data_IF_281592580860
#
_entry.id   IF_281592580860
#
_cell.length_a   1.000
_cell.length_b   1.000
_cell.length_c   1.000
_cell.angle_alpha   90.00
_cell.angle_beta   90.00
_cell.angle_gamma   90.00
#
_symmetry.space_group_name_H-M   'P 1'
#
loop_
_entity.id
_entity.type
_entity.pdbx_description
1 polymer ?
#
# COMPACT_ATOMS: atom_id res chain seq x y z
N UNK A 1 9.64 7.04 25.52
CA UNK A 1 8.49 7.98 24.90
C UNK A 1 7.95 7.06 23.85
N UNK A 2 6.72 7.12 23.55
CA UNK A 2 6.68 6.43 22.49
C UNK A 2 6.55 6.44 21.21
N UNK A 3 6.84 5.28 20.29
CA UNK A 3 7.57 5.52 18.49
C UNK A 3 6.61 6.60 17.80
N UNK A 4 6.26 7.27 17.10
CA UNK A 4 5.72 7.96 16.63
C UNK A 4 5.18 7.08 15.28
N UNK A 5 5.95 6.19 15.16
CA UNK A 5 5.89 5.23 13.83
C UNK A 5 4.46 4.17 14.23
N UNK A 6 3.82 3.49 13.58
CA UNK A 6 2.97 2.15 13.57
C UNK A 6 3.72 1.01 14.14
N UNK A 7 3.21 0.15 15.10
CA UNK A 7 3.63 -1.16 15.22
C UNK A 7 3.40 -2.00 13.95
N UNK A 8 4.19 -2.29 13.39
CA UNK A 8 4.13 -3.34 12.00
C UNK A 8 4.36 -4.92 13.00
N UNK A 9 3.83 -6.06 12.36
CA UNK A 9 3.86 -7.28 12.05
C UNK A 9 5.36 -7.94 11.46
N UNK A 10 6.57 -7.60 12.14
CA UNK A 10 7.57 -7.93 12.29
C UNK A 10 8.42 -9.34 11.78
N UNK A 11 7.45 -10.52 12.72
CA UNK A 11 8.18 -11.50 12.56
C UNK A 11 7.46 -12.15 10.70
N UNK A 12 6.02 -11.28 10.87
CA UNK A 12 5.40 -11.71 9.39
C UNK A 12 6.34 -11.10 7.99
N UNK A 13 6.46 -10.02 8.16
CA UNK A 13 7.19 -8.98 7.14
C UNK A 13 8.80 -9.89 7.07
N UNK A 14 9.33 -10.28 7.94
CA UNK A 14 10.53 -10.94 7.82
C UNK A 14 10.52 -12.46 7.07
N UNK A 15 9.86 -12.92 7.48
CA UNK A 15 9.22 -14.62 7.31
C UNK A 15 8.50 -14.20 5.70
N UNK A 16 7.73 -13.16 5.63
CA UNK A 16 7.51 -12.81 3.48
C UNK A 16 8.46 -12.39 2.76
N UNK A 17 9.80 -12.61 3.26
CA UNK A 17 10.86 -11.60 2.28
C UNK A 17 11.06 -10.14 2.56
N UNK A 18 9.63 -9.37 3.18
CA UNK A 18 9.87 -7.82 3.47
C UNK A 18 11.10 -7.31 3.75
N UNK A 19 11.87 -6.18 3.69
CA UNK A 19 12.47 -5.08 4.21
C UNK A 19 12.32 -3.76 4.05
N UNK A 20 12.67 -3.22 4.84
CA UNK A 20 11.85 -1.65 5.77
C UNK A 20 12.74 -0.95 4.36
N UNK A 21 12.04 -0.62 3.11
CA UNK A 21 12.61 0.71 2.36
C UNK A 21 12.51 1.99 2.22
N UNK A 22 11.56 2.51 3.51
CA UNK A 22 11.44 3.70 3.55
C UNK A 22 11.08 3.95 5.13
N UNK A 23 11.37 5.25 6.12
CA UNK A 23 10.92 5.63 7.03
C UNK A 23 10.86 7.03 6.78
N UNK A 24 9.96 7.69 7.37
CA UNK A 24 9.43 9.15 7.20
C UNK A 24 8.56 9.96 7.71
N UNK A 25 8.90 10.96 8.44
CA UNK A 25 8.04 11.51 8.92
C UNK A 25 7.32 13.13 7.90
N UNK A 26 6.45 13.23 7.73
CA UNK A 26 5.92 14.49 6.89
C UNK A 26 4.61 14.98 6.85
N UNK A 27 4.25 16.39 7.44
CA UNK A 27 3.02 17.01 7.46
C UNK A 27 2.11 16.17 6.10
N UNK A 28 1.53 15.71 6.10
CA UNK A 28 0.62 15.43 5.18
C UNK A 28 -0.47 16.18 4.77
N UNK A 29 -0.98 16.94 5.47
CA UNK A 29 -1.65 18.21 5.14
C UNK A 29 -1.79 19.27 6.41
N UNK A 30 -1.81 20.36 5.46
CA UNK A 30 -1.74 21.61 6.60
C UNK A 30 -3.22 22.29 6.14
N UNK A 31 -4.14 22.77 6.76
CA UNK A 31 -5.20 23.62 6.70
C UNK A 31 -5.54 24.07 7.68
N UNK A 32 -6.28 25.52 7.39
CA UNK A 32 -6.34 26.46 8.59
C UNK A 32 -7.34 25.87 9.87
N UNK A 33 -8.01 24.90 10.03
CA UNK A 33 -8.64 24.06 10.72
C UNK A 33 -7.93 23.15 11.35
N UNK A 34 -7.43 22.49 10.61
CA UNK A 34 -6.59 21.10 11.03
C UNK A 34 -5.15 20.50 10.26
N UNK A 35 -4.05 19.97 11.04
CA UNK A 35 -3.05 19.65 10.38
C UNK A 35 -2.83 18.03 10.88
N UNK A 36 -2.53 17.28 9.71
CA UNK A 36 -2.10 15.96 9.70
C UNK A 36 -0.77 15.63 9.90
N UNK A 37 -0.24 15.57 10.64
CA UNK A 37 1.51 14.48 10.63
C UNK A 37 1.38 13.03 10.38
N UNK A 38 2.61 12.29 9.36
CA UNK A 38 2.58 11.33 9.15
C UNK A 38 3.48 10.51 9.21
N UNK A 39 3.66 9.87 10.41
CA UNK A 39 4.83 9.20 10.34
C UNK A 39 4.83 8.01 9.88
N UNK A 40 5.74 7.75 8.37
CA UNK A 40 5.38 6.32 7.37
C UNK A 40 6.37 5.26 7.30
N UNK A 41 6.30 4.21 7.17
CA UNK A 41 6.86 3.13 7.15
C UNK A 41 6.56 2.39 5.93
N UNK A 42 7.37 2.15 4.71
CA UNK A 42 7.25 1.74 3.84
C UNK A 42 8.34 0.12 3.29
N UNK A 43 7.52 -0.77 2.96
CA UNK A 43 8.66 -2.59 3.04
C UNK A 43 8.35 -2.60 1.55
N UNK A 44 9.21 -3.27 1.18
CA UNK A 44 9.24 -3.59 0.06
C UNK A 44 9.27 -5.57 -0.19
N UNK A 45 8.67 -6.28 -0.99
CA UNK A 45 9.46 -7.39 -0.99
C UNK A 45 10.62 -7.74 -2.10
N UNK A 46 11.62 -8.01 -0.89
CA UNK A 46 12.94 -8.33 -1.13
C UNK A 46 13.35 -9.66 -2.39
N UNK A 47 12.70 -10.52 -1.89
CA UNK A 47 12.70 -12.06 -2.01
C UNK A 47 12.01 -12.01 -3.35
N UNK A 48 10.67 -11.34 -3.84
CA UNK A 48 10.10 -11.37 -5.20
C UNK A 48 10.70 -10.48 -6.17
N UNK A 49 11.45 -9.25 -5.50
CA UNK A 49 12.49 -8.64 -6.62
C UNK A 49 13.90 -9.56 -6.81
N UNK A 50 14.28 -10.34 -6.10
CA UNK A 50 15.21 -10.96 -6.37
C UNK A 50 15.28 -11.84 -7.20
N UNK A 51 13.92 -12.78 -6.98
CA UNK A 51 13.93 -13.83 -8.16
C UNK A 51 12.99 -13.32 -9.51
N UNK A 52 12.65 -11.89 -9.55
CA UNK A 52 12.68 -11.62 -10.59
C UNK A 52 13.88 -11.02 -11.64
N UNK A 53 14.05 -10.50 -10.67
CA UNK A 53 16.12 -10.15 -11.24
C UNK A 53 16.56 -11.14 -11.86
N UNK A 54 16.81 -12.27 -10.69
CA UNK A 54 17.38 -13.66 -11.24
C UNK A 54 17.25 -14.01 -12.62
N UNK A 55 15.39 -13.91 -12.85
CA UNK A 55 15.26 -15.00 -14.38
C UNK A 55 15.19 -14.06 -15.77
N UNK A 56 14.43 -12.26 -15.04
CA UNK A 56 14.36 -11.92 -16.34
C UNK A 56 15.55 -10.31 -16.57
N UNK A 57 16.50 -10.30 -15.09
CA UNK A 57 17.08 -9.30 -15.31
C UNK A 57 16.28 -7.88 -14.85
N UNK A 58 15.13 -8.35 -14.65
CA UNK A 58 14.47 -6.62 -14.31
C UNK A 58 14.70 -6.09 -12.84
N UNK A 59 14.92 -5.25 -12.64
CA UNK A 59 14.99 -4.95 -11.00
C UNK A 59 14.75 -3.45 -10.62
N UNK A 60 13.37 -3.83 -9.96
CA UNK A 60 12.61 -2.94 -9.78
C UNK A 60 11.72 -3.00 -8.53
N UNK A 61 11.14 -1.99 -7.82
CA UNK A 61 9.58 -2.12 -7.16
C UNK A 61 8.43 -3.42 -7.56
N UNK A 62 7.99 -4.20 -7.47
CA UNK A 62 7.15 -5.28 -8.04
C UNK A 62 6.05 -5.02 -6.62
N UNK A 63 6.31 -4.96 -5.63
CA UNK A 63 5.21 -4.78 -4.59
C UNK A 63 5.29 -4.37 -3.29
N UNK A 64 4.80 -3.73 -2.62
CA UNK A 64 5.28 -2.48 -1.48
C UNK A 64 3.87 -2.83 -0.56
N UNK A 65 4.02 -2.79 0.72
CA UNK A 65 3.18 -2.38 2.26
C UNK A 65 3.44 -0.94 2.34
N UNK A 66 3.03 0.15 2.98
CA UNK A 66 2.96 0.80 3.83
C UNK A 66 2.32 0.88 5.02
N UNK A 67 2.48 1.38 6.08
CA UNK A 67 1.93 1.67 7.11
C UNK A 67 2.34 3.02 7.94
N UNK A 68 1.21 4.48 8.37
CA UNK A 68 1.81 5.18 8.44
C UNK A 68 0.61 5.57 10.07
N UNK A 69 1.03 6.38 10.89
CA UNK A 69 0.61 6.84 12.20
C UNK A 69 0.07 7.91 11.76
N UNK A 70 -0.88 8.79 11.73
CA UNK A 70 -1.74 9.65 11.05
C UNK A 70 -2.48 10.78 12.70
N UNK A 71 -1.27 11.70 12.72
CA UNK A 71 -1.31 12.80 13.78
C UNK A 71 -2.34 13.53 13.79
N UNK A 72 -3.87 13.99 14.46
CA UNK A 72 -4.42 15.19 14.10
C UNK A 72 -4.23 16.20 14.97
N UNK A 73 -3.79 17.31 14.51
CA UNK A 73 -3.92 18.76 15.40
C UNK A 73 -4.75 19.68 15.00
N UNK A 74 -5.39 20.60 16.14
CA UNK A 74 -5.73 20.09 17.31
C UNK A 74 -6.52 18.66 17.52
N UNK A 75 -5.74 18.46 18.76
CA UNK A 75 -6.20 16.41 18.72
C UNK A 75 -7.89 16.87 19.56
N UNK A 76 -8.76 16.59 18.59
CA UNK A 76 -10.50 16.67 18.72
C UNK A 76 -11.08 15.25 19.32
N UNK A 77 -9.63 14.32 18.86
CA UNK A 77 -10.93 12.79 18.73
C UNK A 77 -10.92 12.25 17.76
N UNK A 78 -11.63 11.30 17.12
CA UNK A 78 -12.41 10.65 16.05
C UNK A 78 -13.65 11.36 16.00
N UNK A 79 -14.04 11.81 14.73
CA UNK A 79 -15.67 11.84 14.74
C UNK A 79 -16.06 11.57 12.97
N UNK A 80 -17.39 10.95 13.12
CA UNK A 80 -17.43 10.45 11.41
C UNK A 80 -16.89 11.82 9.97
N UNK A 81 -17.15 12.65 10.59
CA UNK A 81 -16.64 13.92 9.60
C UNK A 81 -15.05 14.16 9.43
N UNK A 82 -14.40 13.98 10.69
CA UNK A 82 -12.88 13.95 11.13
C UNK A 82 -12.04 12.69 9.94
N UNK A 83 -13.18 11.52 10.36
CA UNK A 83 -12.44 10.11 9.79
C UNK A 83 -12.78 10.19 8.23
N UNK A 84 -13.72 10.95 7.72
CA UNK A 84 -14.06 11.08 6.40
C UNK A 84 -13.45 11.93 5.72
N UNK A 85 -13.06 13.01 6.37
CA UNK A 85 -11.45 14.10 6.19
C UNK A 85 -10.42 13.12 5.67
N UNK A 86 -10.06 12.91 6.79
CA UNK A 86 -8.62 11.80 7.03
C UNK A 86 -8.36 11.23 5.73
N UNK A 87 -9.25 10.00 5.57
CA UNK A 87 -9.56 8.94 4.94
C UNK A 87 -9.34 9.53 3.29
N UNK A 88 -9.86 10.63 2.99
CA UNK A 88 -10.17 11.14 1.70
C UNK A 88 -9.02 11.40 1.36
N UNK A 89 -8.22 12.42 2.21
CA UNK A 89 -6.77 12.88 2.05
C UNK A 89 -5.66 11.77 1.99
N UNK A 90 -5.75 10.57 2.98
CA UNK A 90 -4.74 10.05 3.11
C UNK A 90 -4.80 8.91 1.74
N UNK A 91 -6.33 8.53 0.82
CA UNK A 91 -6.33 7.65 -0.08
C UNK A 91 -6.23 8.61 -1.49
N UNK A 92 -6.08 10.15 -1.22
CA UNK A 92 -5.39 10.93 -2.01
C UNK A 92 -4.12 10.93 -2.26
N UNK A 93 -3.22 11.21 -0.90
CA UNK A 93 -1.86 11.07 -0.89
C UNK A 93 -1.65 9.31 -1.32
N UNK A 94 -1.81 8.54 -1.57
CA UNK A 94 -2.13 7.12 -1.35
C UNK A 94 -1.55 6.81 -2.81
N UNK A 95 -2.82 7.38 -3.69
CA UNK A 95 -2.71 7.52 -5.25
C UNK A 95 -1.75 7.91 -5.97
N UNK A 96 -1.37 9.42 -5.45
CA UNK A 96 0.04 9.65 -5.92
C UNK A 96 1.22 9.03 -5.19
N UNK A 97 0.99 8.04 -4.08
CA UNK A 97 2.06 7.24 -3.75
C UNK A 97 2.64 6.02 -4.65
N UNK A 98 1.49 5.62 -5.02
CA UNK A 98 1.73 4.96 -6.36
C UNK A 98 2.03 5.10 -7.76
N UNK A 99 1.99 6.51 -7.94
CA UNK A 99 2.45 7.12 -9.04
C UNK A 99 3.94 7.39 -8.55
N UNK A 100 4.19 7.79 -7.91
CA UNK A 100 5.75 8.18 -7.63
C UNK A 100 6.53 6.85 -7.52
N UNK A 101 6.26 5.88 -7.07
CA UNK A 101 6.57 4.16 -7.42
C UNK A 101 6.61 3.78 -8.75
N UNK A 102 6.24 4.35 -9.96
CA UNK A 102 6.90 4.14 -10.96
C UNK A 102 5.17 2.64 -11.77
N UNK A 103 4.46 3.46 -11.01
CA UNK A 103 2.94 2.84 -11.61
C UNK A 103 1.74 4.09 -12.56
N UNK A 104 1.70 3.36 -13.57
CA UNK A 104 1.15 4.62 -14.19
C UNK A 104 -0.54 4.39 -14.21
N UNK A 105 -1.35 5.18 -14.72
CA UNK A 105 -2.61 5.44 -15.16
C UNK A 105 -3.95 4.88 -13.65
N UNK A 106 -3.17 5.58 -12.34
CA UNK A 106 -3.95 4.83 -11.13
C UNK A 106 -5.37 5.10 -11.54
N UNK A 107 -5.98 4.32 -10.89
CA UNK A 107 -7.69 4.50 -11.26
C UNK A 107 -8.40 4.17 -10.01
N UNK A 108 -9.16 4.35 -9.11
CA UNK A 108 -9.98 3.60 -8.63
C UNK A 108 -10.68 2.40 -9.23
N UNK A 109 -10.81 1.53 -7.97
CA UNK A 109 -11.62 0.37 -8.13
C UNK A 109 -13.13 0.86 -8.26
N UNK A 110 -13.86 0.21 -8.71
CA UNK A 110 -15.32 -0.31 -8.50
C UNK A 110 -15.53 0.13 -7.37
N UNK A 111 -16.92 0.31 -6.75
CA UNK A 111 -17.70 0.32 -5.56
C UNK A 111 -17.75 -0.96 -4.66
N UNK A 112 -18.05 -1.79 -5.85
CA UNK A 112 -17.87 -3.37 -4.70
C UNK A 112 -17.15 -3.99 -4.16
N UNK A 113 -15.88 -3.63 -5.19
CA UNK A 113 -14.79 -4.09 -5.01
C UNK A 113 -13.94 -3.87 -3.50
N UNK A 114 -14.49 -2.14 -3.73
CA UNK A 114 -14.13 -1.84 -2.25
C UNK A 114 -14.70 -1.52 -1.12
N UNK A 115 -16.07 -2.00 -1.11
CA UNK A 115 -16.81 -2.68 -0.07
C UNK A 115 -16.65 -4.33 0.05
N UNK A 116 -16.22 -4.71 -0.84
CA UNK A 116 -15.81 -6.62 -0.43
C UNK A 116 -14.29 -6.37 0.14
N UNK A 117 -13.25 -5.30 0.13
CA UNK A 117 -12.67 -5.21 0.56
C UNK A 117 -12.67 -4.60 2.43
N UNK A 118 -13.45 -3.66 2.38
CA UNK A 118 -13.78 -3.23 3.61
C UNK A 118 -14.21 -4.82 4.22
N UNK A 119 -14.95 -5.68 4.13
CA UNK A 119 -15.63 -6.27 4.27
C UNK A 119 -14.23 -7.41 5.07
N UNK A 120 -13.41 -7.72 4.49
CA UNK A 120 -12.52 -8.34 4.12
C UNK A 120 -11.49 -8.01 5.53
N UNK A 121 -11.17 -6.85 5.85
CA UNK A 121 -10.61 -6.41 7.03
C UNK A 121 -11.25 -6.64 8.30
N UNK A 122 -12.52 -6.28 8.08
CA UNK A 122 -13.07 -6.56 9.32
C UNK A 122 -13.19 -5.68 10.69
N UNK A 123 -12.65 -4.14 10.57
CA UNK A 123 -12.25 -3.77 11.12
C UNK A 123 -12.42 -2.13 11.22
N UNK A 124 -13.59 -1.74 11.20
CA UNK A 124 -14.07 -0.61 10.18
C UNK A 124 -13.80 0.80 9.47
N UNK A 125 -12.14 -0.12 8.94
CA UNK A 125 -12.00 0.98 7.93
C UNK A 125 -12.49 1.17 6.88
N UNK A 126 -12.27 2.61 6.51
CA UNK A 126 -12.65 2.97 5.03
C UNK A 126 -11.85 2.84 3.87
N UNK A 127 -11.81 1.44 3.13
CA UNK A 127 -11.20 1.48 1.69
C UNK A 127 -11.26 1.99 0.69
N UNK A 128 -9.97 2.21 0.30
CA UNK A 128 -9.67 2.66 -1.59
C UNK A 128 -9.06 1.39 -1.95
N UNK A 129 -9.49 0.79 -3.16
CA UNK A 129 -8.93 -0.03 -4.07
C UNK A 129 -8.67 0.68 -5.28
N UNK A 130 -7.34 0.82 -6.27
CA UNK A 130 -6.85 0.79 -7.05
C UNK A 130 -6.31 0.08 -8.06
N UNK A 131 -6.10 0.71 -9.21
CA UNK A 131 -6.06 -0.19 -10.10
C UNK A 131 -4.54 0.23 -10.95
N UNK A 132 -3.54 0.07 -11.44
CA UNK A 132 -2.74 1.05 -11.98
C UNK A 132 -1.52 0.01 -13.03
N UNK A 133 -0.62 0.36 -13.66
CA UNK A 133 0.03 -0.21 -14.92
C UNK A 133 1.16 -0.25 -14.37
N UNK A 134 2.47 -1.18 -14.21
CA UNK A 134 3.57 -0.96 -14.07
C UNK A 134 4.27 -1.42 -15.38
N UNK A 135 5.26 -0.25 -15.97
CA UNK A 135 5.95 -0.04 -17.38
C UNK A 135 7.13 -0.01 -16.87
N UNK A 136 7.93 -0.72 -17.37
CA UNK A 136 9.43 -0.99 -17.78
C UNK A 136 10.17 -1.94 -18.80
N UNK A 137 11.25 -1.40 -19.17
CA UNK A 137 11.85 -2.32 -20.35
C UNK A 137 11.25 -2.80 -21.26
N UNK A 138 9.90 -1.98 -21.77
CA UNK A 138 9.20 -3.02 -22.50
C UNK A 138 8.13 -3.72 -21.80
N UNK A 139 8.12 -4.32 -20.43
CA UNK A 139 7.06 -4.57 -19.78
C UNK A 139 6.06 -3.76 -18.99
N UNK A 140 5.14 -4.23 -19.39
CA UNK A 140 3.76 -3.66 -18.70
C UNK A 140 3.19 -4.76 -17.87
N UNK A 141 3.01 -4.66 -16.38
CA UNK A 141 2.14 -5.64 -15.84
C UNK A 141 0.82 -4.64 -14.72
N UNK A 142 0.23 -5.22 -14.72
CA UNK A 142 -1.19 -5.02 -14.39
C UNK A 142 -1.12 -5.13 -12.85
N UNK A 143 -1.16 -4.13 -11.84
CA UNK A 143 -1.28 -3.64 -10.70
C UNK A 143 -2.60 -3.40 -10.02
N UNK A 144 -2.65 -3.95 -8.76
CA UNK A 144 -3.58 -3.45 -7.45
C UNK A 144 -3.30 -3.13 -6.59
N UNK A 145 -3.90 -1.95 -5.73
CA UNK A 145 -3.59 -1.45 -4.88
C UNK A 145 -4.84 -0.90 -3.90
N UNK A 146 -4.40 -0.97 -2.66
CA UNK A 146 -5.34 -1.24 -1.47
C UNK A 146 -4.91 -0.08 -0.54
N UNK A 147 -5.83 0.56 0.04
CA UNK A 147 -5.33 1.78 1.14
C UNK A 147 -6.86 1.66 2.22
N UNK A 148 -6.38 1.26 3.67
CA UNK A 148 -7.48 1.47 4.68
C UNK A 148 -7.18 2.16 5.75
N UNK A 149 -8.04 3.33 6.59
CA UNK A 149 -7.96 4.26 7.09
C UNK A 149 -8.98 3.97 8.49
N UNK A 150 -8.27 3.47 9.21
CA UNK A 150 -9.22 3.34 11.00
C UNK A 150 -8.31 4.47 12.18
N UNK A 151 -9.81 4.61 12.80
CA UNK A 151 -9.45 5.45 13.98
C UNK A 151 -8.22 4.50 14.48
N UNK A 152 -7.07 4.98 15.56
CA UNK A 152 -6.66 4.42 16.51
C UNK A 152 -6.36 5.45 17.66
N UNK A 153 -5.88 4.94 18.79
CA UNK A 153 -5.96 5.57 20.03
C UNK A 153 -6.22 6.99 20.08
N UNK A 154 -6.92 7.70 19.63
CA UNK A 154 -7.23 9.33 19.37
C UNK A 154 -6.59 9.82 17.96
N UNK A 155 -5.86 8.85 17.16
CA UNK A 155 -5.25 9.39 16.14
C UNK A 155 -6.25 8.46 14.63
N UNK A 156 -5.52 8.13 13.80
CA UNK A 156 -5.75 7.68 12.48
C UNK A 156 -4.89 6.76 11.71
N UNK A 157 -4.79 5.33 11.72
CA UNK A 157 -4.12 4.64 11.19
C UNK A 157 -3.87 4.19 9.61
N UNK A 158 -3.63 5.43 9.01
CA UNK A 158 -3.46 4.45 7.40
C UNK A 158 -2.73 2.86 6.45
N UNK A 159 -3.28 1.80 6.64
CA UNK A 159 -2.24 0.93 5.97
C UNK A 159 -2.84 0.78 4.49
N UNK A 160 -1.31 0.02 4.11
CA UNK A 160 -2.03 -0.03 2.13
C UNK A 160 -1.06 -0.80 1.88
N UNK A 161 -0.64 -0.37 0.57
CA UNK A 161 0.07 -1.14 -0.60
C UNK A 161 -0.15 -1.76 -2.09
N UNK A 162 0.31 -2.02 -2.71
CA UNK A 162 0.07 -2.58 -4.08
C UNK A 162 1.11 -3.73 -4.71
N UNK A 163 0.86 -4.34 -5.36
CA UNK A 163 0.92 -5.85 -5.88
C UNK A 163 1.10 -5.81 -7.42
N UNK A 164 1.26 -6.43 -8.13
CA UNK A 164 1.20 -7.20 -9.32
C UNK A 164 0.05 -8.06 -9.29
N UNK A 165 -0.49 -8.12 -10.84
CA UNK A 165 -1.61 -8.89 -10.85
C UNK A 165 -1.78 -10.05 -12.25
N UNK A 166 -1.35 -9.28 -13.23
CA UNK A 166 -1.19 -10.01 -14.57
C UNK A 166 -0.15 -9.20 -15.20
N UNK A 167 1.03 -10.03 -16.43
CA UNK A 167 1.46 -9.24 -17.29
C UNK A 167 0.62 -9.17 -18.32
N UNK A 168 0.86 -7.93 -18.87
CA UNK A 168 0.08 -7.11 -20.23
C UNK A 168 0.94 -7.42 -21.47
N UNK A 169 2.25 -7.03 -21.51
CA UNK A 169 2.93 -7.01 -22.18
C UNK A 169 4.73 -7.18 -21.83
N UNK A 170 5.40 -8.15 -22.64
CA UNK A 170 6.64 -8.55 -22.44
C UNK A 170 7.65 -8.35 -23.82
N UNK A 171 8.62 -8.54 -23.40
CA UNK A 171 9.79 -8.21 -24.89
C UNK A 171 9.77 -9.37 -25.57
N UNK A 172 9.94 -10.71 -24.78
CA UNK A 172 9.53 -12.02 -25.55
C UNK A 172 9.10 -12.92 -24.58
N UNK A 173 8.54 -14.32 -24.95
CA UNK A 173 7.93 -15.60 -24.42
C UNK A 173 8.90 -15.77 -22.96
N UNK A 174 10.31 -16.04 -23.25
CA UNK A 174 10.59 -16.01 -22.28
C UNK A 174 10.45 -14.92 -20.98
N UNK A 175 10.18 -13.98 -20.47
CA UNK A 175 10.33 -13.02 -19.81
C UNK A 175 8.82 -12.67 -18.98
N UNK A 176 7.89 -13.57 -20.23
CA UNK A 176 6.64 -13.48 -20.07
C UNK A 176 6.42 -14.72 -18.90
N UNK A 177 6.84 -15.63 -19.47
CA UNK A 177 6.79 -17.04 -18.76
C UNK A 177 7.39 -16.87 -17.61
N UNK A 178 8.25 -16.30 -16.79
CA UNK A 178 9.03 -16.29 -16.08
C UNK A 178 8.57 -15.28 -14.89
N UNK A 179 7.92 -14.57 -15.71
CA UNK A 179 7.14 -12.75 -14.74
C UNK A 179 5.60 -13.78 -14.22
N UNK A 180 5.21 -14.58 -14.89
CA UNK A 180 3.72 -15.21 -14.69
C UNK A 180 3.88 -16.02 -14.16
N UNK A 181 5.05 -16.86 -13.51
CA UNK A 181 5.43 -17.77 -13.14
C UNK A 181 5.68 -17.20 -11.35
N UNK A 182 6.37 -15.86 -11.45
CA UNK A 182 6.31 -15.21 -9.72
C UNK A 182 5.16 -14.79 -9.70
N UNK A 183 4.23 -14.37 -10.53
CA UNK A 183 3.29 -13.58 -10.09
C UNK A 183 2.21 -14.31 -9.38
N UNK A 184 1.80 -14.10 -8.45
CA UNK A 184 0.70 -14.94 -7.24
C UNK A 184 -0.18 -13.79 -6.78
N UNK A 185 -1.07 -13.31 -7.54
CA UNK A 185 -2.31 -12.23 -7.04
C UNK A 185 -2.78 -12.59 -5.95
N UNK A 186 -3.53 -14.01 -5.70
CA UNK A 186 -4.30 -14.13 -4.39
C UNK A 186 -3.38 -14.31 -3.44
N UNK A 187 -2.30 -14.90 -3.54
CA UNK A 187 -1.06 -15.35 -2.21
C UNK A 187 -0.58 -13.85 -2.24
N UNK A 188 -0.43 -12.56 -2.94
CA UNK A 188 -0.11 -11.33 -2.75
C UNK A 188 -1.38 -10.72 -2.10
N UNK A 189 -2.90 -10.64 -2.38
CA UNK A 189 -3.65 -9.94 -1.63
C UNK A 189 -3.81 -10.45 -0.21
N UNK A 190 -4.06 -11.54 -0.18
CA UNK A 190 -4.34 -12.48 1.46
C UNK A 190 -2.92 -12.09 2.40
N UNK A 191 -1.80 -12.08 2.03
CA UNK A 191 -0.79 -11.14 2.38
C UNK A 191 -0.87 -9.92 3.18
N UNK A 192 -0.79 -8.95 1.79
CA UNK A 192 -1.11 -7.97 1.64
C UNK A 192 -2.54 -7.62 3.38
N UNK A 193 -3.77 -8.13 3.15
CA UNK A 193 -4.72 -7.78 3.72
C UNK A 193 -4.34 -8.43 5.00
N UNK A 194 -3.51 -9.86 5.36
CA UNK A 194 -2.94 -10.40 6.56
C UNK A 194 -2.12 -9.09 7.41
N UNK A 195 -1.15 -8.19 6.67
CA UNK A 195 -0.08 -7.52 6.97
C UNK A 195 -1.29 -6.23 7.54
N UNK A 196 -2.17 -5.66 6.71
CA UNK A 196 -2.84 -4.91 7.22
C UNK A 196 -3.96 -5.00 8.30
N UNK A 197 -4.09 -5.93 8.75
CA UNK A 197 -4.94 -6.41 9.73
C UNK A 197 -4.06 -6.41 11.21
N UNK A 198 -2.67 -6.52 10.99
CA UNK A 198 -2.29 -7.16 12.49
C UNK A 198 -1.34 -5.79 12.64
N UNK A 199 -1.50 -4.71 12.02
CA UNK A 199 -0.41 -3.20 12.31
C UNK A 199 -1.28 -2.26 12.91
N UNK A 200 -0.75 -1.99 13.74
CA UNK A 200 -1.41 -0.89 14.87
C UNK A 200 -0.67 0.29 15.01
#
# INVERSE_FOLDING_TARGET
MSSPFPSVPADALAEGGWREAERRETTAFDAAVVTVEAATVVYEDRALRDRIRKSTGLDRLWRFFVASRLAVSPATGPSPALTKLVANRAHAGFADTIGDRGFEGVRRTDRADAEAAEEALHDGSRVAGYEALCRLDGVGVRARGWAAVRPSSGMYLLVGGAYPTAVRTAPDERVDDALAEALDPDRFRGELFSLMRATE
#
